data_IF_252440150398
#
_entry.id   IF_252440150398
#
_cell.length_a   1.000
_cell.length_b   1.000
_cell.length_c   1.000
_cell.angle_alpha   90.00
_cell.angle_beta   90.00
_cell.angle_gamma   90.00
#
_symmetry.space_group_name_H-M   'P 1'
#
loop_
_entity.id
_entity.type
_entity.pdbx_description
1 polymer ?
#
# COMPACT_ATOMS: atom_id res chain seq x y z
N UNK A 1 -22.97 -5.74 44.52
CA UNK A 1 -21.82 -4.85 44.44
C UNK A 1 -20.57 -5.06 43.56
N UNK A 2 -19.84 -5.61 43.97
CA UNK A 2 -19.05 -5.95 43.69
C UNK A 2 -18.79 -7.37 41.94
N UNK A 3 -19.95 -8.08 42.59
CA UNK A 3 -20.16 -9.33 41.25
C UNK A 3 -20.93 -8.52 40.04
N UNK A 4 -21.76 -7.74 40.44
CA UNK A 4 -22.19 -6.66 39.28
C UNK A 4 -21.27 -5.84 38.82
N UNK A 5 -19.87 -5.27 39.51
CA UNK A 5 -19.31 -4.43 38.72
C UNK A 5 -18.59 -5.26 37.74
N UNK A 6 -17.72 -6.80 38.32
CA UNK A 6 -16.72 -7.42 37.24
C UNK A 6 -17.63 -8.42 36.15
N UNK A 7 -18.99 -7.80 36.25
CA UNK A 7 -20.10 -8.86 34.93
C UNK A 7 -19.91 -7.35 33.87
N UNK A 8 -20.37 -6.42 34.33
CA UNK A 8 -20.11 -5.33 33.90
C UNK A 8 -18.78 -5.13 32.94
N UNK A 9 -17.61 -5.02 33.47
CA UNK A 9 -16.56 -4.97 33.11
C UNK A 9 -16.16 -6.38 32.15
N UNK A 10 -16.32 -7.20 32.58
CA UNK A 10 -16.38 -8.64 31.25
C UNK A 10 -16.99 -8.37 30.21
N UNK A 11 -18.53 -7.69 30.12
CA UNK A 11 -19.40 -7.30 28.94
C UNK A 11 -18.31 -6.37 28.36
N UNK A 12 -18.66 -5.33 28.88
CA UNK A 12 -17.18 -3.79 28.20
C UNK A 12 -15.96 -4.52 27.42
N UNK A 13 -15.13 -5.34 28.13
CA UNK A 13 -13.66 -5.88 27.09
C UNK A 13 -14.49 -6.61 26.45
N UNK A 14 -15.43 -7.57 26.42
CA UNK A 14 -15.61 -9.26 25.24
C UNK A 14 -16.53 -7.96 24.35
N UNK A 15 -17.25 -7.02 24.54
CA UNK A 15 -17.92 -6.22 23.42
C UNK A 15 -16.63 -5.12 22.54
N UNK A 16 -15.93 -4.61 23.24
CA UNK A 16 -14.93 -3.81 22.63
C UNK A 16 -13.94 -4.98 21.86
N UNK A 17 -13.60 -6.40 22.41
CA UNK A 17 -12.47 -6.99 21.71
C UNK A 17 -13.40 -6.90 20.41
N UNK A 18 -15.08 -7.20 20.25
CA UNK A 18 -15.33 -7.81 18.87
C UNK A 18 -15.06 -6.47 17.71
N UNK A 19 -14.69 -5.02 18.86
CA UNK A 19 -14.55 -3.90 18.07
C UNK A 19 -13.19 -3.54 17.21
N UNK A 20 -12.61 -4.07 17.90
CA UNK A 20 -11.13 -4.01 17.42
C UNK A 20 -10.92 -4.51 16.34
N UNK A 21 -10.17 -4.17 15.57
CA UNK A 21 -9.21 -4.71 13.91
C UNK A 21 -7.98 -5.35 14.13
N UNK A 22 -8.83 -6.58 14.81
CA UNK A 22 -7.87 -7.74 14.55
C UNK A 22 -7.35 -8.11 12.89
N UNK A 23 -8.19 -7.83 12.42
CA UNK A 23 -7.93 -8.21 11.39
C UNK A 23 -7.11 -7.13 10.34
N UNK A 24 -5.58 -7.51 8.99
CA UNK A 24 -5.83 -6.64 8.11
C UNK A 24 -6.96 -6.46 6.98
N UNK A 25 -6.64 -5.60 6.73
CA UNK A 25 -8.10 -5.41 5.58
C UNK A 25 -7.00 -6.13 4.02
N UNK A 26 -7.85 -7.21 3.29
CA UNK A 26 -7.41 -7.81 2.44
C UNK A 26 -7.03 -6.88 1.31
N UNK A 27 -7.65 -5.55 1.39
CA UNK A 27 -7.38 -4.61 0.16
C UNK A 27 -6.33 -4.00 0.55
N UNK A 28 -5.72 -4.02 1.67
CA UNK A 28 -4.68 -2.84 1.79
C UNK A 28 -3.51 -2.91 0.77
N UNK A 29 -3.55 -1.88 0.10
CA UNK A 29 -2.59 -1.15 -1.19
C UNK A 29 -1.32 -0.75 -0.50
N UNK A 30 -0.86 -0.26 0.88
CA UNK A 30 -0.26 0.29 1.87
C UNK A 30 1.12 -0.63 2.58
N UNK A 31 0.83 -2.20 2.52
CA UNK A 31 1.31 -2.81 3.18
C UNK A 31 2.46 -2.70 2.65
N UNK A 32 4.13 -3.06 3.13
CA UNK A 32 4.94 -3.05 2.71
C UNK A 32 5.57 -3.62 1.73
N UNK A 33 4.80 -5.23 1.63
CA UNK A 33 4.81 -5.92 0.57
C UNK A 33 4.23 -5.77 -1.05
N UNK A 34 3.07 -4.78 -0.44
CA UNK A 34 2.71 -4.23 -2.00
C UNK A 34 3.19 -2.83 -2.40
N UNK A 35 3.70 -1.88 -1.36
CA UNK A 35 5.17 -1.41 -2.31
C UNK A 35 5.73 -1.60 -2.61
N UNK A 36 6.89 -2.65 -2.23
CA UNK A 36 7.76 -3.12 -2.71
C UNK A 36 7.57 -4.16 -3.91
N UNK A 37 6.34 -4.54 -4.30
CA UNK A 37 6.07 -4.83 -5.49
C UNK A 37 5.79 -3.73 -6.86
N UNK A 38 5.01 -2.78 -6.22
CA UNK A 38 5.13 -1.32 -7.11
C UNK A 38 6.59 -0.67 -7.65
N UNK A 39 7.34 -0.74 -6.42
CA UNK A 39 8.52 -0.19 -6.58
C UNK A 39 9.39 -1.40 -7.79
N UNK A 40 9.43 -2.43 -7.82
CA UNK A 40 9.87 -3.54 -8.51
C UNK A 40 9.56 -3.39 -10.19
N UNK A 41 8.51 -3.10 -9.94
CA UNK A 41 7.20 -2.92 -11.55
C UNK A 41 7.69 -1.58 -12.15
N UNK A 42 7.66 -0.71 -11.22
CA UNK A 42 8.10 0.76 -11.60
C UNK A 42 9.52 0.65 -12.32
N UNK A 43 10.52 0.06 -11.33
CA UNK A 43 12.14 -0.28 -11.56
C UNK A 43 12.40 -1.04 -12.78
N UNK A 44 11.69 -1.78 -12.96
CA UNK A 44 11.06 -2.34 -14.29
C UNK A 44 11.20 -2.07 -15.73
N UNK A 45 9.93 -1.31 -15.62
CA UNK A 45 9.53 -0.41 -16.63
C UNK A 45 10.78 0.93 -16.51
N UNK A 46 10.90 1.58 -16.06
CA UNK A 46 12.29 2.50 -16.13
C UNK A 46 13.30 1.85 -16.73
N UNK A 47 13.45 0.90 -16.58
CA UNK A 47 14.37 0.11 -16.99
C UNK A 47 14.43 -0.02 -18.64
N UNK A 48 13.23 -1.08 -18.94
CA UNK A 48 12.71 -1.45 -20.36
C UNK A 48 12.81 0.03 -21.11
N UNK A 49 12.54 1.09 -20.41
CA UNK A 49 12.19 2.33 -21.61
C UNK A 49 12.68 3.17 -20.68
N UNK A 50 13.67 3.55 -20.67
CA UNK A 50 14.51 5.23 -20.26
C UNK A 50 14.05 6.07 -20.67
N UNK A 51 13.91 7.51 -19.67
CA UNK A 51 13.70 8.56 -19.93
C UNK A 51 12.11 8.76 -20.45
N UNK A 52 11.14 7.63 -19.87
CA UNK A 52 9.95 8.10 -19.92
C UNK A 52 9.50 9.23 -18.93
N UNK A 53 8.47 9.98 -19.78
CA UNK A 53 8.12 10.79 -18.63
C UNK A 53 6.75 10.42 -17.56
N UNK A 54 6.39 10.66 -16.29
CA UNK A 54 5.67 10.15 -15.65
C UNK A 54 4.29 9.88 -15.67
N UNK A 55 3.95 10.10 -16.68
CA UNK A 55 2.40 9.83 -17.27
C UNK A 55 2.94 8.34 -18.39
N UNK A 56 3.12 8.34 -18.91
CA UNK A 56 3.87 7.15 -20.09
C UNK A 56 4.17 6.29 -18.92
N UNK A 57 5.27 6.45 -17.98
CA UNK A 57 5.53 5.73 -17.19
C UNK A 57 4.41 4.89 -15.94
N UNK A 58 3.37 6.06 -15.70
CA UNK A 58 2.44 4.99 -15.44
C UNK A 58 1.39 4.42 -16.06
N UNK A 59 1.28 4.55 -17.24
CA UNK A 59 0.59 3.40 -18.33
C UNK A 59 1.10 2.50 -18.65
N UNK A 60 2.47 2.35 -17.99
CA UNK A 60 3.44 1.03 -18.29
C UNK A 60 3.25 0.16 -17.28
N UNK A 61 3.45 0.99 -15.90
CA UNK A 61 2.73 0.05 -14.68
C UNK A 61 1.90 -0.43 -14.87
N UNK A 62 0.75 0.26 -15.16
CA UNK A 62 -1.02 0.12 -15.24
C UNK A 62 -1.08 -1.02 -15.98
N UNK A 63 -0.34 -1.12 -17.34
CA UNK A 63 -0.33 -2.41 -18.69
C UNK A 63 0.76 -3.61 -17.81
N UNK A 64 1.35 -3.38 -16.94
CA UNK A 64 2.19 -4.20 -16.33
C UNK A 64 1.59 -5.63 -15.99
N UNK A 65 1.74 -6.88 -16.44
CA UNK A 65 1.30 -8.29 -16.21
C UNK A 65 1.40 -9.08 -14.81
N UNK A 66 2.10 -8.11 -13.56
CA UNK A 66 2.21 -8.22 -12.43
C UNK A 66 0.85 -6.98 -11.94
N UNK A 67 0.60 -6.41 -12.08
CA UNK A 67 -0.31 -4.88 -11.75
C UNK A 67 -1.71 -5.30 -11.49
N UNK A 68 -1.73 -5.70 -10.01
CA UNK A 68 -3.34 -6.02 -10.06
C UNK A 68 -4.19 -4.35 -9.70
N UNK A 69 -4.96 -4.43 -10.77
CA UNK A 69 -5.70 -3.20 -10.76
C UNK A 69 -6.73 -3.06 -9.63
N UNK A 70 -7.35 -4.64 -9.17
CA UNK A 70 -8.35 -4.52 -7.85
C UNK A 70 -7.07 -4.74 -6.66
N UNK A 71 -6.21 -4.98 -6.39
CA UNK A 71 -5.39 -4.56 -5.31
C UNK A 71 -4.97 -2.74 -5.38
N UNK A 72 -4.45 -2.86 -6.37
CA UNK A 72 -4.17 -1.36 -6.11
C UNK A 72 -5.29 0.07 -6.59
N UNK A 73 -6.16 -0.02 -6.52
CA UNK A 73 -7.22 0.66 -7.03
C UNK A 73 -7.20 2.16 -6.59
N UNK A 74 -6.60 2.21 -5.72
CA UNK A 74 -6.14 3.85 -5.04
C UNK A 74 -4.67 4.37 -6.27
N UNK A 75 -4.07 3.98 -6.85
CA UNK A 75 -2.83 4.04 -7.90
C UNK A 75 -2.96 5.14 -8.86
N UNK A 76 -2.14 6.16 -8.82
CA UNK A 76 -2.43 7.41 -10.06
C UNK A 76 -1.30 8.07 -9.76
N UNK A 77 -1.31 8.91 -10.68
CA UNK A 77 -0.32 9.96 -11.24
C UNK A 77 0.17 10.47 -10.08
N UNK A 78 -0.07 10.90 -8.96
CA UNK A 78 -0.05 11.58 -7.51
C UNK A 78 0.60 10.18 -6.96
N UNK A 79 0.56 9.28 -6.66
CA UNK A 79 0.67 8.16 -5.91
C UNK A 79 2.07 7.68 -6.36
N UNK A 80 2.36 7.64 -7.97
CA UNK A 80 3.53 7.11 -8.80
C UNK A 80 4.48 8.22 -8.01
N UNK A 81 4.18 9.47 -8.49
CA UNK A 81 4.85 10.66 -7.91
C UNK A 81 5.81 10.18 -6.56
N UNK A 82 5.13 10.08 -5.50
CA UNK A 82 5.37 9.41 -3.95
C UNK A 82 5.95 8.39 -4.26
N UNK A 83 6.05 7.26 -4.68
CA UNK A 83 6.69 5.97 -5.30
C UNK A 83 7.64 6.04 -5.46
N UNK A 84 8.06 7.29 -6.37
CA UNK A 84 9.48 7.75 -6.79
C UNK A 84 10.20 8.14 -6.40
N UNK A 85 9.78 9.55 -4.96
CA UNK A 85 10.34 10.17 -4.35
C UNK A 85 10.38 8.99 -2.84
N UNK A 86 9.67 8.34 -2.77
CA UNK A 86 9.95 7.21 -1.73
C UNK A 86 11.22 6.29 -2.11
N UNK A 87 11.33 6.02 -3.14
CA UNK A 87 12.24 5.14 -3.68
C UNK A 87 13.81 5.83 -3.82
N UNK A 88 13.92 6.98 -3.92
CA UNK A 88 15.33 7.69 -4.59
C UNK A 88 15.53 7.71 -2.58
N UNK A 89 15.06 7.78 -1.55
CA UNK A 89 15.64 7.09 -0.19
C UNK A 89 16.41 5.98 -0.15
N UNK A 90 16.15 5.33 -1.02
CA UNK A 90 16.74 3.81 -1.14
C UNK A 90 17.56 4.37 -2.72
N UNK A 91 17.76 4.78 -3.55
CA UNK A 91 18.29 4.98 -4.62
C UNK A 91 18.51 6.40 -4.89
N UNK A 92 19.35 7.53 -4.46
CA UNK A 92 18.99 8.94 -4.41
C UNK A 92 19.19 9.12 -6.34
N UNK A 93 19.89 8.37 -6.92
CA UNK A 93 19.98 9.18 -8.05
C UNK A 93 18.78 8.67 -9.38
N UNK A 94 17.78 8.03 -9.07
CA UNK A 94 16.58 7.52 -9.52
C UNK A 94 15.79 8.48 -10.31
N UNK A 95 15.78 8.32 -12.07
CA UNK A 95 15.33 9.27 -12.30
C UNK A 95 15.57 10.67 -12.24
N UNK A 96 17.03 11.49 -12.03
CA UNK A 96 17.13 12.30 -11.85
C UNK A 96 17.21 13.11 -12.69
#
# INVERSE_FOLDING_TARGET
MLGSFVAGLILTVWKLYAFLPVRRLSDDDTTPESVELLERIMQECDRNEPGLDDEALFEKIIAHPEFDSAHFWRFNLNRLRHLIEHYRFKEPHFRL
#
